data_IF_173498676259
#
_entry.id   IF_173498676259
#
_cell.length_a   1.000
_cell.length_b   1.000
_cell.length_c   1.000
_cell.angle_alpha   90.00
_cell.angle_beta   90.00
_cell.angle_gamma   90.00
#
_symmetry.space_group_name_H-M   'P 1'
#
loop_
_entity.id
_entity.type
_entity.pdbx_description
1 polymer ?
#
# COMPACT_ATOMS: atom_id res chain seq x y z
N UNK A 1 -25.23 -21.40 -14.08
CA UNK A 1 -25.39 -19.95 -12.72
C UNK A 1 -24.00 -20.44 -11.56
N UNK A 2 -22.90 -19.86 -11.65
CA UNK A 2 -21.87 -20.20 -11.07
C UNK A 2 -22.33 -19.36 -9.67
N UNK A 3 -23.61 -20.17 -8.32
CA UNK A 3 -23.38 -19.31 -7.17
C UNK A 3 -21.82 -18.92 -6.50
N UNK A 4 -21.63 -18.16 -6.15
CA UNK A 4 -20.76 -17.72 -5.05
C UNK A 4 -21.22 -18.00 -3.90
N UNK A 5 -20.55 -19.09 -3.21
CA UNK A 5 -20.79 -19.41 -1.72
C UNK A 5 -21.03 -18.17 -0.84
N UNK A 6 -22.03 -17.78 0.04
CA UNK A 6 -21.94 -17.18 1.09
C UNK A 6 -20.78 -17.19 1.49
N UNK A 7 -20.11 -16.12 2.26
CA UNK A 7 -19.03 -16.04 3.31
C UNK A 7 -19.83 -15.88 4.54
N UNK A 8 -19.02 -16.78 5.19
CA UNK A 8 -19.41 -16.08 6.90
C UNK A 8 -19.42 -14.33 6.88
N UNK A 9 -19.74 -13.60 7.99
CA UNK A 9 -19.56 -12.39 7.93
C UNK A 9 -18.27 -12.84 9.10
N UNK A 10 -17.81 -13.77 9.83
CA UNK A 10 -16.56 -13.62 10.47
C UNK A 10 -14.96 -13.70 9.80
N UNK A 11 -15.72 -14.25 8.46
CA UNK A 11 -14.80 -14.86 7.16
C UNK A 11 -14.46 -13.27 7.19
N UNK A 12 -15.62 -12.89 6.42
CA UNK A 12 -15.64 -11.55 5.55
C UNK A 12 -14.98 -10.01 6.92
N UNK A 13 -15.45 -9.82 7.58
CA UNK A 13 -14.64 -9.36 8.70
C UNK A 13 -13.26 -9.47 8.79
N UNK A 14 -12.57 -10.79 8.97
CA UNK A 14 -11.14 -11.11 9.06
C UNK A 14 -10.92 -11.09 8.26
N UNK A 15 -10.76 -10.86 6.58
CA UNK A 15 -10.26 -10.78 5.93
C UNK A 15 -10.51 -9.27 5.30
N UNK A 16 -11.55 -8.43 5.78
CA UNK A 16 -11.19 -6.78 5.78
C UNK A 16 -10.38 -6.15 6.66
N UNK A 17 -10.39 -6.90 7.53
CA UNK A 17 -9.32 -6.31 9.04
C UNK A 17 -7.68 -6.55 8.46
N UNK A 18 -7.56 -7.73 7.82
CA UNK A 18 -6.40 -8.00 7.45
C UNK A 18 -5.98 -7.04 5.98
N UNK A 19 -6.85 -6.14 5.62
CA UNK A 19 -6.75 -5.64 3.93
C UNK A 19 -6.69 -4.32 4.67
N UNK A 20 -7.36 -4.00 5.49
CA UNK A 20 -7.34 -2.30 6.27
C UNK A 20 -6.03 -2.62 7.08
N UNK A 21 -5.44 -3.52 7.53
CA UNK A 21 -4.25 -3.15 8.13
C UNK A 21 -3.05 -2.91 7.33
N UNK A 22 -2.91 -3.99 5.79
CA UNK A 22 -2.11 -3.94 4.86
C UNK A 22 -2.21 -2.21 4.30
N UNK A 23 -3.18 -2.11 3.95
CA UNK A 23 -3.76 -0.75 3.18
C UNK A 23 -3.07 0.91 4.39
N UNK A 24 -3.54 0.56 5.72
CA UNK A 24 -2.90 1.41 6.76
C UNK A 24 -1.67 1.84 6.57
N UNK A 25 -0.61 0.68 6.41
CA UNK A 25 0.76 -0.08 6.53
C UNK A 25 1.16 0.79 4.94
N UNK A 26 0.70 0.42 4.04
CA UNK A 26 1.52 1.07 3.01
C UNK A 26 1.33 2.48 2.86
N UNK A 27 0.03 2.92 3.17
CA UNK A 27 -0.29 4.42 3.56
C UNK A 27 0.76 4.99 4.05
N UNK A 28 1.41 4.60 5.68
CA UNK A 28 2.42 5.34 6.68
C UNK A 28 3.88 4.88 5.89
N UNK A 29 3.91 4.23 5.23
CA UNK A 29 4.96 3.71 4.51
C UNK A 29 5.11 4.88 3.23
N UNK A 30 4.41 4.64 2.76
CA UNK A 30 4.53 5.82 1.27
C UNK A 30 4.11 7.05 1.77
N UNK A 31 3.94 7.58 3.43
CA UNK A 31 4.48 9.35 3.74
C UNK A 31 5.52 8.40 4.39
N UNK A 32 6.50 7.99 4.64
CA UNK A 32 7.82 7.58 5.49
C UNK A 32 8.43 7.94 4.07
N UNK A 33 8.36 7.62 3.09
CA UNK A 33 9.18 7.83 1.73
C UNK A 33 9.15 9.18 1.48
N UNK A 34 8.03 9.71 1.38
CA UNK A 34 8.05 10.95 0.92
C UNK A 34 8.74 12.18 1.73
N UNK A 35 9.01 11.71 3.10
CA UNK A 35 9.52 12.35 4.30
C UNK A 35 11.08 12.49 4.01
N UNK A 36 11.42 11.16 3.32
CA UNK A 36 12.63 10.87 3.58
C UNK A 36 13.69 11.55 2.03
N UNK A 37 12.63 10.74 0.83
CA UNK A 37 12.72 11.89 -0.23
C UNK A 37 13.10 13.45 -0.06
N UNK A 38 12.37 14.59 0.78
CA UNK A 38 12.15 15.58 1.12
C UNK A 38 13.60 15.56 1.43
N UNK A 39 13.72 14.81 2.39
CA UNK A 39 15.40 15.38 3.28
C UNK A 39 16.20 15.10 1.99
N UNK A 40 16.49 14.37 1.39
CA UNK A 40 17.43 13.52 0.12
C UNK A 40 17.49 14.89 -0.66
N UNK A 41 16.17 15.66 -1.44
CA UNK A 41 16.03 16.80 -2.12
C UNK A 41 16.92 17.98 -2.21
N UNK A 42 16.46 18.02 -0.17
CA UNK A 42 17.17 19.16 0.52
C UNK A 42 18.49 18.93 0.60
N UNK A 43 19.17 18.29 1.18
CA UNK A 43 20.85 17.77 0.97
C UNK A 43 21.67 17.40 -0.34
N UNK A 44 20.84 17.07 -1.18
CA UNK A 44 21.62 17.25 -2.48
C UNK A 44 20.33 17.48 -3.33
N UNK A 45 21.28 19.02 -3.91
CA UNK A 45 20.12 19.70 -5.09
C UNK A 45 20.40 19.22 -6.10
N UNK A 46 21.23 17.87 -6.83
CA UNK A 46 21.38 17.63 -7.71
C UNK A 46 20.57 16.90 -8.19
N UNK A 47 19.85 16.05 -6.99
CA UNK A 47 19.05 14.74 -7.15
C UNK A 47 17.44 15.68 -6.49
N UNK A 48 17.26 16.95 -6.62
CA UNK A 48 16.13 18.02 -6.58
C UNK A 48 14.94 17.31 -7.35
N UNK A 49 15.02 17.59 -8.59
CA UNK A 49 14.32 17.06 -9.61
C UNK A 49 13.29 16.17 -9.46
N UNK A 50 14.67 14.59 -9.52
CA UNK A 50 14.12 12.99 -9.50
C UNK A 50 13.33 12.80 -7.77
N UNK A 51 13.38 13.79 -6.42
CA UNK A 51 13.26 13.17 -5.40
C UNK A 51 11.78 14.08 -5.44
N UNK A 52 11.43 15.43 -5.99
CA UNK A 52 10.68 15.66 -6.05
C UNK A 52 9.67 15.01 -7.00
N UNK A 53 9.75 14.54 -8.26
CA UNK A 53 9.51 13.40 -8.84
C UNK A 53 8.84 12.01 -7.73
N UNK A 54 9.32 11.53 -7.55
CA UNK A 54 8.96 10.57 -6.01
C UNK A 54 8.01 10.73 -5.39
N UNK A 55 8.36 12.29 -4.71
CA UNK A 55 7.52 12.92 -3.73
C UNK A 55 6.12 13.00 -4.39
N UNK A 56 6.01 12.88 -5.26
CA UNK A 56 5.14 13.32 -6.00
C UNK A 56 3.65 11.71 -6.35
N UNK A 57 4.55 10.61 -7.14
CA UNK A 57 4.46 9.64 -6.80
C UNK A 57 3.95 8.80 -5.17
N UNK A 58 5.21 8.97 -4.45
CA UNK A 58 4.83 8.80 -2.99
C UNK A 58 3.38 9.32 -2.27
N UNK A 59 3.21 10.42 -2.66
CA UNK A 59 1.67 11.18 -2.13
C UNK A 59 0.76 10.47 -3.17
N UNK A 60 0.76 10.85 -4.51
CA UNK A 60 -0.77 10.02 -4.94
C UNK A 60 -1.16 8.94 -4.65
N UNK A 61 0.18 8.28 -4.22
CA UNK A 61 -0.12 6.60 -3.45
C UNK A 61 -0.28 6.23 -2.18
N UNK A 62 -0.26 7.15 -1.42
CA UNK A 62 -0.52 7.91 0.27
C UNK A 62 -2.24 7.60 -0.04
N UNK A 63 -2.45 9.07 -0.76
CA UNK A 63 -3.92 9.10 -0.81
C UNK A 63 -4.75 8.23 -1.60
N UNK A 64 -4.51 7.35 -2.62
CA UNK A 64 -4.46 6.15 -3.33
C UNK A 64 -4.84 5.17 -1.96
N UNK A 65 -4.11 4.64 -1.36
CA UNK A 65 -4.23 3.64 0.07
C UNK A 65 -5.29 4.26 1.04
N UNK A 66 -5.24 5.44 1.39
CA UNK A 66 -5.69 6.15 2.40
C UNK A 66 -7.61 5.99 1.53
N UNK A 67 -7.77 6.54 0.61
CA UNK A 67 -9.18 6.73 0.23
C UNK A 67 -9.77 4.79 0.52
N UNK A 68 -8.96 3.89 -0.35
CA UNK A 68 -9.19 2.76 -0.09
C UNK A 68 -9.58 1.91 1.20
N UNK A 69 -8.63 2.27 2.35
CA UNK A 69 -8.81 2.24 3.27
C UNK A 69 -9.59 2.69 3.86
N UNK A 70 -10.55 4.12 3.83
CA UNK A 70 -11.52 4.73 4.66
C UNK A 70 -12.63 4.37 3.73
N UNK A 71 -12.83 3.64 2.46
CA UNK A 71 -14.22 3.10 1.98
C UNK A 71 -14.32 1.39 2.78
N UNK A 72 -13.35 0.75 3.01
CA UNK A 72 -13.29 -0.38 3.92
C UNK A 72 -13.63 -0.53 4.80
N UNK A 73 -13.03 0.22 5.59
CA UNK A 73 -13.41 0.52 6.79
C UNK A 73 -15.02 0.86 6.93
N UNK A 74 -15.46 1.98 6.10
CA UNK A 74 -16.72 1.97 6.39
C UNK A 74 -17.61 0.99 5.78
N UNK A 75 -17.15 -0.23 4.87
CA UNK A 75 -18.15 -1.20 4.92
C UNK A 75 -17.72 -2.63 5.59
N UNK A 76 -17.18 -2.52 6.77
CA UNK A 76 -16.40 -2.92 7.85
C UNK A 76 -17.29 -2.94 8.65
N UNK A 77 -17.20 -1.39 9.22
CA UNK A 77 -18.13 -1.19 10.17
C UNK A 77 -19.70 -1.09 9.98
N UNK A 78 -20.26 -1.14 8.96
CA UNK A 78 -22.00 -1.20 8.49
C UNK A 78 -21.73 -2.93 8.76
N UNK A 79 -20.58 -3.69 8.37
CA UNK A 79 -21.08 -5.08 8.63
C UNK A 79 -21.10 -5.41 10.01
N UNK A 80 -20.27 -4.84 10.61
CA UNK A 80 -20.34 -4.77 12.27
C UNK A 80 -21.60 -4.51 13.07
N UNK A 81 -21.85 -3.86 12.78
CA UNK A 81 -23.21 -2.61 12.86
C UNK A 81 -24.45 -3.74 12.34
N UNK A 82 -24.25 -3.56 11.14
CA UNK A 82 -25.63 -4.50 10.51
C UNK A 82 -25.50 -5.83 10.02
N UNK A 83 -25.06 -6.99 11.27
CA UNK A 83 -24.45 -8.39 10.91
C UNK A 83 -25.87 -9.37 10.13
N UNK A 84 -26.75 -8.84 10.34
CA UNK A 84 -28.27 -9.76 10.12
C UNK A 84 -28.79 -8.91 8.54
N UNK A 85 -28.13 -7.76 8.33
CA UNK A 85 -28.24 -7.76 6.92
C UNK A 85 -27.85 -8.63 5.66
N UNK A 86 -28.66 -9.42 5.05
CA UNK A 86 -28.43 -10.17 4.19
C UNK A 86 -28.10 -9.81 2.89
N UNK A 87 -28.70 -8.21 2.63
CA UNK A 87 -28.37 -7.93 1.20
C UNK A 87 -27.16 -7.25 1.28
N UNK A 88 -26.56 -6.71 2.54
CA UNK A 88 -25.05 -6.29 2.70
C UNK A 88 -24.41 -7.35 2.74
N UNK A 89 -23.92 -8.57 3.12
CA UNK A 89 -23.55 -9.37 3.13
C UNK A 89 -23.54 -10.25 2.07
N UNK A 90 -24.39 -10.31 1.06
CA UNK A 90 -24.77 -11.07 -0.36
C UNK A 90 -23.57 -10.29 -0.68
N UNK A 91 -23.92 -8.70 -0.99
CA UNK A 91 -22.88 -7.90 -1.58
C UNK A 91 -21.31 -7.40 -1.43
N UNK A 92 -21.07 -7.66 0.00
CA UNK A 92 -19.76 -7.90 0.10
C UNK A 92 -19.35 -8.95 -0.20
N UNK A 93 -19.46 -10.17 0.17
CA UNK A 93 -18.95 -11.57 -0.69
C UNK A 93 -18.92 -11.53 -1.67
N UNK A 94 -20.30 -10.83 -2.84
CA UNK A 94 -20.06 -10.67 -4.38
C UNK A 94 -18.65 -10.39 -4.66
N UNK A 95 -18.05 -8.63 -4.02
CA UNK A 95 -17.31 -7.60 -3.97
C UNK A 95 -15.82 -8.19 -3.63
N UNK A 96 -16.07 -9.39 -2.39
CA UNK A 96 -14.67 -9.76 -2.05
C UNK A 96 -13.99 -10.71 -2.74
N UNK A 97 -14.04 -11.52 -4.09
CA UNK A 97 -12.69 -11.84 -5.24
C UNK A 97 -12.01 -10.76 -5.59
N UNK A 98 -13.04 -9.67 -6.01
CA UNK A 98 -12.57 -8.34 -6.73
C UNK A 98 -11.62 -7.53 -5.79
N UNK A 99 -12.32 -7.64 -4.59
CA UNK A 99 -11.18 -6.97 -3.91
C UNK A 99 -9.51 -7.78 -3.29
N UNK A 100 -10.43 -8.61 -2.83
CA UNK A 100 -9.04 -10.19 -2.69
C UNK A 100 -8.19 -9.91 -3.73
N UNK A 101 -8.27 -9.86 -4.90
CA UNK A 101 -7.24 -9.89 -6.26
C UNK A 101 -6.61 -8.71 -6.04
N UNK A 102 -7.10 -7.57 -6.06
CA UNK A 102 -6.74 -5.74 -6.02
C UNK A 102 -5.68 -5.84 -4.87
N UNK A 103 -6.19 -6.59 -3.85
CA UNK A 103 -5.12 -6.74 -2.52
C UNK A 103 -3.52 -7.26 -2.91
N UNK A 104 -3.56 -8.49 -3.70
CA UNK A 104 -3.07 -9.15 -4.05
C UNK A 104 -2.04 -8.99 -5.23
N UNK A 105 -2.40 -8.28 -6.06
CA UNK A 105 -1.84 -7.80 -7.39
C UNK A 105 -1.04 -6.46 -6.45
N UNK A 106 -1.49 -5.61 -5.72
CA UNK A 106 -0.77 -4.88 -4.88
C UNK A 106 0.79 -5.09 -3.82
N UNK A 107 0.37 -6.28 -3.55
CA UNK A 107 1.10 -7.22 -2.35
C UNK A 107 2.13 -7.34 -3.68
N UNK A 108 1.91 -8.24 -4.67
CA UNK A 108 3.10 -8.59 -5.37
C UNK A 108 3.49 -7.16 -6.61
N UNK A 109 2.79 -6.38 -6.73
CA UNK A 109 3.56 -5.24 -6.85
C UNK A 109 4.87 -4.58 -5.92
N UNK A 110 4.36 -4.72 -4.94
CA UNK A 110 5.71 -4.75 -3.80
C UNK A 110 6.88 -5.33 -3.58
N UNK A 111 6.48 -6.44 -3.78
CA UNK A 111 7.37 -7.86 -3.84
C UNK A 111 8.46 -7.51 -4.57
N UNK A 112 7.57 -7.90 -6.23
CA UNK A 112 8.45 -7.00 -7.26
C UNK A 112 9.90 -5.72 -7.27
N UNK A 113 8.89 -4.73 -6.50
CA UNK A 113 9.69 -3.45 -6.48
C UNK A 113 10.88 -3.76 -5.44
N UNK A 114 10.61 -4.03 -4.64
CA UNK A 114 11.76 -4.69 -3.47
C UNK A 114 12.76 -5.19 -4.22
N UNK A 115 12.25 -6.30 -4.70
CA UNK A 115 13.30 -7.43 -5.46
C UNK A 115 14.22 -6.80 -6.72
N UNK A 116 13.58 -5.71 -7.04
CA UNK A 116 14.04 -4.88 -7.79
C UNK A 116 14.90 -4.23 -7.36
N UNK A 117 15.02 -3.58 -6.08
CA UNK A 117 15.68 -2.44 -5.43
C UNK A 117 16.72 -3.48 -5.19
N UNK A 118 17.00 -4.94 -4.53
CA UNK A 118 17.94 -5.30 -4.15
C UNK A 118 18.99 -5.86 -4.97
N UNK A 119 18.51 -5.85 -6.74
CA UNK A 119 19.15 -6.38 -7.91
C UNK A 119 19.72 -5.36 -8.78
N UNK A 120 19.40 -3.99 -8.20
CA UNK A 120 20.04 -2.40 -9.05
C UNK A 120 21.26 -2.63 -8.65
N UNK A 121 22.58 -2.68 -9.55
CA UNK A 121 23.37 -2.64 -9.17
C UNK A 121 23.76 -1.22 -8.89
N UNK A 122 24.60 -1.04 -7.50
CA UNK A 122 25.03 0.17 -6.79
C UNK A 122 25.89 0.46 -7.90
N UNK A 123 25.67 1.45 -8.43
CA UNK A 123 26.75 2.62 -8.91
C UNK A 123 27.87 2.97 -8.17
N UNK A 124 28.98 2.07 -8.29
CA UNK A 124 30.25 2.49 -7.50
C UNK A 124 30.62 3.45 -8.09
N UNK A 125 30.21 5.03 -7.72
CA UNK A 125 30.48 6.33 -7.82
C UNK A 125 32.13 6.20 -7.19
N UNK A 126 33.07 6.46 -7.96
CA UNK A 126 34.57 6.40 -7.73
C UNK A 126 34.62 7.02 -6.07
N UNK A 127 34.76 6.51 -5.02
CA UNK A 127 35.64 6.61 -4.81
C UNK A 127 35.64 7.79 -3.29
N UNK A 128 35.23 9.09 -3.43
CA UNK A 128 35.20 10.18 -3.31
C UNK A 128 34.02 11.02 -2.41
N UNK A 129 32.78 10.95 -2.90
CA UNK A 129 31.51 11.11 -2.00
C UNK A 129 30.40 10.80 -1.85
N UNK A 130 30.42 9.01 -2.09
CA UNK A 130 29.35 8.27 -1.75
C UNK A 130 29.19 7.66 -0.26
N UNK A 131 30.08 7.67 0.64
CA UNK A 131 30.45 7.12 2.12
C UNK A 131 29.51 8.28 2.94
N UNK A 132 28.62 9.00 2.91
CA UNK A 132 27.62 9.57 3.73
C UNK A 132 25.88 9.51 3.15
N UNK A 133 25.89 8.55 2.43
CA UNK A 133 24.59 8.34 1.93
C UNK A 133 23.86 6.86 3.17
N UNK A 134 23.17 6.86 3.63
CA UNK A 134 22.60 6.41 4.71
C UNK A 134 21.84 5.32 3.87
N UNK A 135 21.83 3.99 4.34
CA UNK A 135 20.97 2.70 3.75
C UNK A 135 19.46 3.65 3.77
N UNK A 136 18.85 3.32 3.00
CA UNK A 136 16.99 3.50 2.64
C UNK A 136 16.82 2.07 3.46
N UNK A 137 16.79 2.35 4.39
CA UNK A 137 16.19 1.34 5.22
C UNK A 137 14.39 0.88 4.84
N UNK A 138 14.33 0.03 3.99
CA UNK A 138 13.29 -0.79 3.87
C UNK A 138 12.77 -1.58 5.14
N UNK A 139 12.47 -0.71 6.22
CA UNK A 139 11.92 -1.88 7.19
C UNK A 139 10.25 -1.29 6.97
#
# INVERSE_FOLDING_TARGET
MNSIPLLSITALLADYDQWLAFLNTSQHTSRRYERQLTRIGKRYPYLASLSDYLRSCMRQRSQFFGRLASILSEKADKLRSEPTNDLLVQRLTQAHPVMQQLIDQMKQAFADLTESYHTLPVPVVAGGTLSRMPPISLQ
#
